data_IF_531773881364
#
_entry.id   IF_531773881364
#
_cell.length_a   1.000
_cell.length_b   1.000
_cell.length_c   1.000
_cell.angle_alpha   90.00
_cell.angle_beta   90.00
_cell.angle_gamma   90.00
#
_symmetry.space_group_name_H-M   'P 1'
#
loop_
_entity.id
_entity.type
_entity.pdbx_description
1 polymer ?
#
# COMPACT_ATOMS: atom_id res chain seq x y z
N UNK A 1 -13.31 -11.97 3.21
CA UNK A 1 -12.08 -12.79 2.85
C UNK A 1 -12.73 -14.08 3.68
N UNK A 2 -13.44 -13.81 4.94
CA UNK A 2 -13.87 -14.87 5.72
C UNK A 2 -14.80 -16.28 5.40
N UNK A 3 -16.13 -15.45 4.51
CA UNK A 3 -16.76 -15.96 3.63
C UNK A 3 -16.03 -17.01 3.00
N UNK A 4 -15.19 -16.71 1.73
CA UNK A 4 -14.42 -17.27 0.56
C UNK A 4 -13.74 -18.78 1.74
N UNK A 5 -13.07 -18.28 2.77
CA UNK A 5 -12.73 -19.09 3.26
C UNK A 5 -13.23 -20.25 4.60
N UNK A 6 -14.55 -20.01 4.69
CA UNK A 6 -15.63 -20.45 5.13
C UNK A 6 -16.28 -21.41 4.24
N UNK A 7 -16.39 -21.30 2.82
CA UNK A 7 -16.97 -21.90 1.57
C UNK A 7 -15.46 -22.98 1.34
N UNK A 8 -14.16 -22.69 1.48
CA UNK A 8 -13.12 -23.38 1.38
C UNK A 8 -12.82 -24.43 2.12
N UNK A 9 -13.67 -24.28 3.58
CA UNK A 9 -13.58 -25.23 4.68
C UNK A 9 -14.66 -26.21 4.41
N UNK A 10 -16.17 -25.90 3.85
CA UNK A 10 -16.72 -26.61 3.71
C UNK A 10 -16.52 -27.32 2.29
N UNK A 11 -16.34 -26.79 1.32
CA UNK A 11 -15.79 -27.84 -0.14
C UNK A 11 -13.94 -28.61 0.67
N UNK A 12 -13.37 -28.20 1.44
CA UNK A 12 -12.67 -29.53 1.84
C UNK A 12 -13.52 -31.09 2.32
N UNK A 13 -14.36 -30.44 3.14
CA UNK A 13 -15.03 -31.90 3.52
C UNK A 13 -15.39 -32.59 2.64
N UNK A 14 -16.11 -32.06 1.66
CA UNK A 14 -16.66 -32.88 0.82
C UNK A 14 -15.66 -33.42 -0.32
N UNK A 15 -14.24 -33.04 -0.40
CA UNK A 15 -13.30 -33.25 -1.01
C UNK A 15 -11.81 -34.29 -0.63
N UNK A 16 -12.31 -34.62 0.74
CA UNK A 16 -11.06 -35.02 1.44
C UNK A 16 -9.66 -34.43 1.76
N UNK A 17 -9.17 -33.55 0.96
CA UNK A 17 -8.04 -32.16 1.19
C UNK A 17 -8.26 -31.52 2.16
N UNK A 18 -7.47 -31.68 2.69
CA UNK A 18 -7.24 -30.36 4.06
C UNK A 18 -7.27 -28.72 3.66
N UNK A 19 -8.32 -27.79 3.60
CA UNK A 19 -8.33 -26.60 3.33
C UNK A 19 -6.93 -25.73 4.09
N UNK A 20 -5.89 -25.07 3.22
CA UNK A 20 -5.06 -24.57 3.93
C UNK A 20 -5.93 -22.83 3.56
N UNK A 21 -6.00 -22.27 5.08
CA UNK A 21 -6.90 -21.03 5.33
C UNK A 21 -6.32 -19.92 4.22
N UNK A 22 -6.77 -19.18 3.29
CA UNK A 22 -6.32 -18.31 2.55
C UNK A 22 -5.72 -16.65 3.48
N UNK A 23 -5.10 -16.72 3.62
CA UNK A 23 -4.53 -15.36 4.40
C UNK A 23 -4.23 -14.32 2.82
N UNK A 24 -5.08 -13.53 2.78
CA UNK A 24 -5.24 -11.89 1.84
C UNK A 24 -3.74 -11.66 2.24
N UNK A 25 -2.65 -11.68 2.83
CA UNK A 25 -1.59 -10.71 2.98
C UNK A 25 -0.45 -12.14 2.19
N UNK A 26 -0.72 -13.62 2.79
CA UNK A 26 0.17 -14.32 2.09
C UNK A 26 -0.04 -14.48 0.37
N UNK A 27 -1.46 -13.89 0.06
CA UNK A 27 -1.45 -13.94 -1.54
C UNK A 27 -1.14 -12.71 -2.29
N UNK A 28 -0.88 -11.87 -1.42
CA UNK A 28 -0.50 -10.41 -1.98
C UNK A 28 0.95 -10.61 -1.93
N UNK A 29 1.59 -11.13 -0.80
CA UNK A 29 3.10 -11.27 -0.98
C UNK A 29 3.41 -11.89 -2.00
N UNK A 30 3.33 -12.95 -2.72
CA UNK A 30 3.30 -13.99 -3.75
C UNK A 30 3.04 -13.08 -4.29
N UNK A 31 1.89 -12.58 -5.08
CA UNK A 31 1.90 -11.77 -6.34
C UNK A 31 2.63 -11.05 -6.20
N UNK A 32 3.20 -10.26 -5.40
CA UNK A 32 4.30 -9.23 -5.43
C UNK A 32 5.71 -10.10 -5.76
N UNK A 33 5.41 -10.84 -5.44
CA UNK A 33 6.96 -12.16 -5.78
C UNK A 33 6.98 -12.24 -7.24
N UNK A 34 5.99 -12.60 -7.70
CA UNK A 34 5.44 -12.96 -8.78
C UNK A 34 5.48 -12.01 -9.88
N UNK A 35 4.79 -10.76 -9.42
CA UNK A 35 5.65 -9.51 -10.15
C UNK A 35 6.84 -8.95 -10.58
N UNK A 36 8.00 -9.04 -9.44
CA UNK A 36 9.31 -9.15 -9.44
C UNK A 36 9.80 -9.97 -10.42
N UNK A 37 9.37 -11.12 -10.17
CA UNK A 37 9.62 -12.57 -11.54
C UNK A 37 9.42 -12.22 -12.53
N UNK A 38 8.43 -11.55 -12.79
CA UNK A 38 7.68 -11.43 -14.14
C UNK A 38 8.33 -9.79 -14.63
N UNK A 39 9.16 -9.01 -13.81
CA UNK A 39 9.65 -7.77 -14.34
C UNK A 39 10.82 -7.97 -14.46
N UNK A 40 11.64 -9.13 -14.20
CA UNK A 40 12.75 -9.21 -14.49
C UNK A 40 13.01 -10.38 -15.50
N UNK A 41 12.50 -10.77 -15.62
CA UNK A 41 12.19 -11.92 -17.11
C UNK A 41 11.71 -10.71 -18.86
N UNK A 42 11.25 -9.69 -18.09
CA UNK A 42 10.78 -9.16 -19.37
C UNK A 42 11.99 -8.00 -19.37
N UNK A 43 12.93 -7.08 -18.41
CA UNK A 43 13.83 -6.95 -18.72
C UNK A 43 15.30 -7.71 -19.13
N UNK A 44 15.43 -9.05 -19.35
CA UNK A 44 15.94 -9.57 -19.37
C UNK A 44 15.70 -10.27 -20.81
N UNK A 45 14.63 -10.28 -21.26
CA UNK A 45 13.63 -10.86 -22.67
C UNK A 45 13.90 -12.52 -22.49
N UNK A 46 13.64 -12.98 -21.50
CA UNK A 46 13.60 -14.24 -20.96
C UNK A 46 12.84 -14.92 -20.68
N UNK A 47 11.96 -15.38 -21.71
CA UNK A 47 10.67 -15.86 -21.37
C UNK A 47 11.08 -17.45 -21.72
N UNK A 48 11.76 -18.21 -21.25
CA UNK A 48 11.78 -19.59 -20.91
C UNK A 48 10.95 -20.41 -20.01
N UNK A 49 10.14 -20.70 -20.17
CA UNK A 49 9.37 -21.44 -19.12
C UNK A 49 10.27 -23.11 -18.86
N UNK A 50 10.04 -23.75 -17.87
CA UNK A 50 10.34 -24.63 -17.20
C UNK A 50 10.76 -26.05 -18.66
N UNK A 51 10.11 -25.95 -19.51
CA UNK A 51 10.18 -26.60 -20.68
C UNK A 51 11.44 -26.67 -21.98
N UNK A 52 12.30 -25.17 -21.62
CA UNK A 52 12.88 -24.64 -22.55
C UNK A 52 12.30 -23.73 -23.68
N UNK A 53 10.92 -23.90 -23.57
CA UNK A 53 10.23 -23.03 -24.81
C UNK A 53 9.78 -21.77 -24.07
N UNK A 54 9.61 -20.92 -24.92
CA UNK A 54 9.04 -19.10 -24.79
C UNK A 54 7.73 -19.22 -25.63
N UNK A 55 6.98 -20.51 -26.14
CA UNK A 55 5.86 -20.26 -26.67
C UNK A 55 4.70 -19.82 -26.25
N UNK A 56 4.70 -20.44 -25.19
CA UNK A 56 3.36 -19.92 -24.13
C UNK A 56 3.32 -18.32 -23.78
N UNK A 57 3.92 -18.10 -23.43
CA UNK A 57 4.59 -17.08 -22.55
C UNK A 57 5.02 -15.68 -23.64
N UNK A 58 5.73 -16.06 -25.15
CA UNK A 58 5.77 -15.09 -26.20
C UNK A 58 4.02 -14.67 -26.71
N UNK A 59 3.30 -15.57 -27.00
CA UNK A 59 1.80 -15.33 -27.26
C UNK A 59 1.12 -14.83 -26.45
N UNK A 60 0.90 -14.94 -25.24
CA UNK A 60 0.29 -14.61 -23.94
C UNK A 60 1.08 -13.12 -23.82
N UNK A 61 2.09 -12.79 -23.83
CA UNK A 61 2.57 -11.30 -23.86
C UNK A 61 2.33 -10.42 -25.04
N UNK A 62 2.45 -11.01 -25.86
CA UNK A 62 1.76 -10.30 -27.23
C UNK A 62 0.47 -10.08 -26.62
N UNK A 63 -0.19 -11.05 -26.35
CA UNK A 63 -1.78 -10.43 -26.28
C UNK A 63 -2.34 -9.36 -25.62
N UNK A 64 -1.16 -8.79 -24.59
CA UNK A 64 -1.23 -7.73 -23.79
C UNK A 64 -0.26 -6.37 -24.26
N UNK A 65 -1.05 -5.59 -25.39
CA UNK A 65 -0.49 -4.33 -24.94
C UNK A 65 0.67 -3.98 -24.28
N UNK A 66 1.52 -3.90 -23.60
CA UNK A 66 2.05 -3.20 -22.18
C UNK A 66 2.73 -2.15 -22.65
N UNK A 67 3.24 -1.79 -23.61
CA UNK A 67 3.44 -0.70 -24.27
C UNK A 67 3.18 0.19 -25.71
N UNK A 68 2.47 0.92 -25.49
CA UNK A 68 1.56 2.01 -26.22
C UNK A 68 2.53 2.42 -27.48
N UNK A 69 2.32 1.92 -28.75
CA UNK A 69 3.07 2.45 -30.11
C UNK A 69 1.78 2.83 -30.81
N UNK A 70 0.85 3.14 -30.47
CA UNK A 70 -0.18 3.53 -31.50
C UNK A 70 -0.98 5.16 -30.72
N UNK A 71 -0.45 6.20 -31.29
CA UNK A 71 -1.75 7.46 -30.68
C UNK A 71 -3.01 7.27 -31.27
N UNK A 72 -3.53 7.06 -30.32
CA UNK A 72 -4.98 7.11 -30.38
C UNK A 72 -6.10 6.77 -29.76
N UNK A 73 -5.76 5.47 -28.94
CA UNK A 73 -6.40 4.43 -28.56
C UNK A 73 -6.10 4.15 -27.24
N UNK A 74 -7.28 4.74 -26.40
CA UNK A 74 -7.63 4.67 -24.81
C UNK A 74 -8.45 3.40 -24.26
N UNK A 75 -7.01 2.06 -23.93
CA UNK A 75 -8.04 1.02 -22.98
C UNK A 75 -8.20 1.53 -21.56
N UNK A 76 -9.31 1.73 -21.05
CA UNK A 76 -9.66 2.33 -20.16
C UNK A 76 -9.02 1.36 -18.74
N UNK A 77 -8.76 0.45 -18.81
CA UNK A 77 -7.78 0.11 -17.48
C UNK A 77 -6.31 0.56 -17.66
N UNK A 78 -6.00 1.53 -17.77
CA UNK A 78 -5.12 2.77 -17.57
C UNK A 78 -4.83 2.42 -15.93
N UNK A 79 -4.20 2.01 -15.22
CA UNK A 79 -3.65 2.49 -13.73
C UNK A 79 -2.51 3.60 -14.54
N UNK A 80 -2.75 4.59 -13.75
CA UNK A 80 -2.29 5.59 -14.48
C UNK A 80 -0.40 5.25 -14.03
N UNK A 81 0.19 5.15 -15.24
CA UNK A 81 1.49 4.53 -14.78
C UNK A 81 2.01 5.24 -13.66
N UNK A 82 2.63 4.77 -13.02
CA UNK A 82 3.06 5.15 -11.55
C UNK A 82 2.55 5.36 -10.31
N UNK A 83 1.43 5.12 -10.57
CA UNK A 83 0.02 4.71 -9.42
C UNK A 83 -0.16 3.68 -8.76
N UNK A 84 -0.42 3.54 -7.62
CA UNK A 84 -1.22 2.59 -6.92
C UNK A 84 -3.08 2.48 -7.33
N UNK A 85 -3.67 1.37 -7.04
CA UNK A 85 -5.00 1.59 -6.63
C UNK A 85 -5.83 2.24 -5.47
N UNK A 86 -4.97 2.22 -4.63
CA UNK A 86 -5.32 3.89 -3.53
C UNK A 86 -4.87 4.94 -3.75
N UNK A 87 -4.48 5.25 -5.02
CA UNK A 87 -4.24 6.48 -5.74
C UNK A 87 -2.49 6.54 -5.14
N UNK A 88 -2.07 6.05 -4.15
CA UNK A 88 -0.38 6.09 -4.01
C UNK A 88 0.62 6.09 -5.12
N UNK A 89 1.65 7.24 -4.62
CA UNK A 89 2.56 7.25 -5.53
C UNK A 89 3.62 5.96 -5.95
N UNK A 90 4.06 5.11 -7.08
CA UNK A 90 4.52 4.35 -7.27
C UNK A 90 6.00 4.49 -7.25
N UNK A 91 6.49 5.82 -7.82
CA UNK A 91 7.98 6.21 -8.49
C UNK A 91 8.00 7.41 -7.95
N UNK A 92 9.61 7.92 -7.08
CA UNK A 92 9.85 8.94 -6.83
C UNK A 92 11.92 8.77 -6.48
N UNK A 93 12.22 9.57 -7.60
CA UNK A 93 13.75 9.46 -7.62
C UNK A 93 14.37 9.45 -6.50
N UNK A 94 13.92 10.08 -5.27
CA UNK A 94 14.80 10.42 -4.00
C UNK A 94 14.29 10.53 -2.50
N UNK A 95 12.49 9.86 -2.79
CA UNK A 95 12.01 9.66 -1.47
C UNK A 95 11.30 8.22 -1.75
N UNK A 96 11.54 7.21 -1.27
CA UNK A 96 10.60 6.33 -1.21
C UNK A 96 9.08 6.53 -1.09
N UNK A 97 8.15 5.74 -2.10
CA UNK A 97 6.98 6.04 -1.58
C UNK A 97 6.27 5.18 -0.83
N UNK A 98 5.22 5.31 -0.38
CA UNK A 98 4.09 5.17 0.77
C UNK A 98 4.24 3.71 0.52
N UNK A 99 4.05 2.92 1.49
CA UNK A 99 3.85 1.79 1.27
C UNK A 99 2.73 1.03 1.27
N UNK A 100 2.38 -0.32 0.22
CA UNK A 100 1.39 -0.30 -0.57
C UNK A 100 0.20 -1.71 0.35
N UNK A 101 -0.79 -2.31 0.46
CA UNK A 101 -1.61 -1.03 0.06
C UNK A 101 -2.13 -0.17 1.45
N UNK A 102 -2.40 1.04 0.88
CA UNK A 102 -2.82 2.42 1.94
C UNK A 102 -4.42 2.03 1.95
N UNK A 103 -4.74 2.50 3.18
CA UNK A 103 -6.21 3.13 3.58
C UNK A 103 -7.10 4.36 2.81
N UNK A 104 -8.47 4.02 2.21
CA UNK A 104 -8.64 4.73 0.99
C UNK A 104 -9.47 6.00 1.60
N UNK A 105 -8.27 7.12 0.91
CA UNK A 105 -8.66 9.03 1.13
C UNK A 105 -7.60 9.53 1.57
N UNK A 106 -6.51 8.62 2.00
CA UNK A 106 -5.45 9.23 2.59
C UNK A 106 -4.48 10.20 1.33
N UNK A 107 -4.34 9.65 0.34
CA UNK A 107 -3.80 9.41 -1.48
C UNK A 107 -4.70 9.89 -2.17
N UNK A 108 -4.90 11.11 -2.84
CA UNK A 108 -5.59 11.46 -4.04
C UNK A 108 -4.82 11.88 -5.63
N UNK A 109 -5.04 11.18 -6.25
CA UNK A 109 -4.70 10.93 -7.80
C UNK A 109 -3.00 11.21 -7.15
N UNK A 110 -2.36 10.81 -6.39
CA UNK A 110 -1.41 10.57 -6.34
C UNK A 110 -0.30 11.69 -6.21
N UNK A 111 -1.27 12.68 -5.82
CA UNK A 111 -0.62 14.19 -5.64
C UNK A 111 -0.96 15.10 -4.45
N UNK A 112 -2.25 14.48 -4.07
CA UNK A 112 -2.37 15.19 -2.74
C UNK A 112 -2.29 14.02 -1.76
N UNK A 113 -2.23 14.86 -0.61
CA UNK A 113 -1.86 14.01 1.07
C UNK A 113 -3.02 14.76 2.17
N UNK A 114 -3.97 13.91 2.29
CA UNK A 114 -5.23 14.54 3.29
C UNK A 114 -5.15 14.50 4.40
N UNK A 115 -4.66 14.92 5.09
CA UNK A 115 -4.32 15.09 6.85
C UNK A 115 -5.32 14.46 7.71
N UNK A 116 -6.11 14.99 7.37
CA UNK A 116 -7.78 14.92 8.10
C UNK A 116 -8.20 13.19 7.89
N UNK A 117 -8.32 12.84 6.92
CA UNK A 117 -8.06 11.43 6.74
C UNK A 117 -7.06 10.49 7.36
N UNK A 118 -5.73 10.98 7.54
CA UNK A 118 -4.75 10.33 7.52
C UNK A 118 -5.01 10.45 9.48
N UNK A 119 -4.91 11.56 10.12
CA UNK A 119 -5.08 11.30 11.58
C UNK A 119 -6.05 10.69 12.04
N UNK A 120 -7.38 10.94 11.27
CA UNK A 120 -8.42 9.69 11.80
C UNK A 120 -8.42 8.47 11.50
N UNK A 121 -7.31 8.00 10.84
CA UNK A 121 -6.96 6.51 10.57
C UNK A 121 -5.74 6.09 11.60
N UNK A 122 -5.19 7.55 12.19
CA UNK A 122 -4.16 7.23 13.41
C UNK A 122 -5.25 6.73 14.36
N UNK A 123 -6.15 7.59 14.37
CA UNK A 123 -6.87 7.73 15.67
C UNK A 123 -7.70 6.25 16.17
N UNK A 124 -8.06 5.57 14.43
CA UNK A 124 -8.53 4.17 14.58
C UNK A 124 -8.07 3.42 14.90
N UNK A 125 -6.58 3.34 14.04
CA UNK A 125 -5.69 2.08 14.56
C UNK A 125 -5.48 2.20 16.37
N UNK A 126 -5.00 3.36 16.25
CA UNK A 126 -4.98 3.59 18.26
C UNK A 126 -5.89 3.24 18.70
N UNK A 127 -7.01 3.14 18.64
CA UNK A 127 -8.06 2.74 19.40
C UNK A 127 -8.32 1.33 19.40
N UNK A 128 -8.55 0.81 18.17
CA UNK A 128 -8.17 -0.67 17.94
C UNK A 128 -7.36 -1.37 18.84
N UNK A 129 -6.23 -1.12 18.36
CA UNK A 129 -5.04 -1.61 19.16
C UNK A 129 -4.82 -1.53 20.74
N UNK A 130 -5.58 -0.12 21.15
CA UNK A 130 -4.47 -0.36 22.65
C UNK A 130 -6.06 0.04 23.42
N UNK A 131 -7.19 0.62 22.80
CA UNK A 131 -8.67 0.82 23.79
C UNK A 131 -9.34 -0.57 23.54
N UNK A 132 -9.30 -0.93 22.41
CA UNK A 132 -10.60 -1.85 22.07
C UNK A 132 -10.65 -3.19 21.10
N UNK A 133 -9.46 -3.92 21.45
CA UNK A 133 -8.62 -5.24 20.94
C UNK A 133 -9.35 -5.99 20.28
N UNK A 134 -10.09 -6.29 19.18
CA UNK A 134 -10.82 -7.44 18.74
C UNK A 134 -10.64 -8.84 18.39
N UNK A 135 -9.22 -8.95 18.73
CA UNK A 135 -8.17 -9.81 18.55
C UNK A 135 -8.26 -10.76 17.14
N UNK A 136 -9.05 -9.80 16.22
CA UNK A 136 -8.64 -9.72 14.08
C UNK A 136 -7.51 -9.59 13.87
N UNK A 137 -6.59 -9.96 12.94
CA UNK A 137 -5.28 -9.33 12.14
C UNK A 137 -6.38 -8.11 11.85
N UNK A 138 -5.36 -7.04 11.51
CA UNK A 138 -5.29 -5.60 10.90
C UNK A 138 -5.54 -6.44 9.53
N UNK A 139 -5.81 -5.16 8.89
CA UNK A 139 -6.59 -4.96 7.69
C UNK A 139 -5.12 -4.73 7.09
N UNK A 140 -5.00 -4.81 5.66
CA UNK A 140 -3.28 -5.19 5.01
C UNK A 140 -3.25 -3.42 5.15
N UNK A 141 -4.75 -2.36 4.68
CA UNK A 141 -4.23 -1.29 4.82
C UNK A 141 -3.52 -0.73 5.95
N UNK A 142 -4.18 -1.24 7.01
CA UNK A 142 -3.62 -0.83 8.27
C UNK A 142 -2.38 -1.50 8.55
N UNK A 143 -2.04 -2.63 8.11
CA UNK A 143 -0.78 -2.63 8.56
C UNK A 143 0.46 -1.85 7.51
N UNK A 144 0.22 -1.15 6.79
CA UNK A 144 1.12 -0.73 5.61
C UNK A 144 1.20 0.40 6.16
N UNK A 145 -0.30 1.43 6.64
CA UNK A 145 -0.52 2.51 6.94
C UNK A 145 0.27 2.72 8.37
N UNK A 146 0.51 1.59 9.21
CA UNK A 146 1.28 1.43 10.87
C UNK A 146 2.84 1.36 10.22
N UNK A 147 3.03 0.67 9.43
CA UNK A 147 4.57 0.85 8.84
C UNK A 147 5.10 1.99 8.32
N UNK A 148 4.17 2.62 7.56
CA UNK A 148 4.26 4.07 6.82
C UNK A 148 4.62 5.23 8.19
N UNK A 149 3.54 5.07 9.44
CA UNK A 149 3.78 5.91 10.58
C UNK A 149 4.94 5.78 11.01
N UNK A 150 5.24 4.61 11.38
CA UNK A 150 6.69 4.28 12.02
C UNK A 150 7.90 5.06 11.30
N UNK A 151 8.10 4.46 9.90
CA UNK A 151 8.94 4.69 9.51
C UNK A 151 9.00 6.47 9.22
N UNK A 152 7.77 7.13 8.90
CA UNK A 152 7.71 8.51 8.78
C UNK A 152 7.86 9.35 9.79
N UNK A 153 7.75 8.63 11.29
CA UNK A 153 7.40 9.58 12.05
C UNK A 153 8.46 10.02 13.37
N UNK A 154 8.74 11.04 13.79
CA UNK A 154 10.10 11.46 15.03
C UNK A 154 9.30 11.44 16.08
N UNK A 155 9.73 11.34 17.22
CA UNK A 155 9.37 12.00 18.63
C UNK A 155 10.18 13.10 18.83
N UNK A 156 10.14 14.38 19.12
CA UNK A 156 10.91 15.40 19.95
C UNK A 156 10.94 15.29 21.28
N UNK A 157 11.66 15.57 22.04
CA UNK A 157 12.37 15.73 23.03
C UNK A 157 10.88 16.49 24.06
N UNK A 158 10.08 16.41 23.60
CA UNK A 158 8.80 17.31 24.66
C UNK A 158 7.71 16.17 24.52
N UNK A 159 8.00 15.01 24.18
CA UNK A 159 7.09 14.15 23.62
C UNK A 159 5.87 14.24 22.53
N UNK A 160 5.95 15.59 22.22
CA UNK A 160 5.59 15.61 20.54
C UNK A 160 5.91 14.57 19.56
N UNK A 161 5.11 13.73 18.39
CA UNK A 161 4.97 13.09 17.63
C UNK A 161 4.71 13.85 16.08
N UNK A 162 5.81 13.62 15.20
CA UNK A 162 5.58 14.60 14.24
C UNK A 162 6.07 13.47 13.22
N UNK A 163 4.70 13.82 12.13
CA UNK A 163 4.94 12.58 10.65
C UNK A 163 5.88 13.68 9.62
N UNK A 164 6.90 13.05 8.68
CA UNK A 164 7.33 13.87 8.34
C UNK A 164 6.59 13.36 7.15
N UNK A 165 6.30 14.75 5.90
CA UNK A 165 5.23 14.94 5.33
C UNK A 165 5.94 14.53 3.96
N UNK A 166 5.54 13.86 2.78
CA UNK A 166 6.31 13.65 1.21
C UNK A 166 6.50 14.92 0.77
N UNK A 167 7.46 15.54 0.14
CA UNK A 167 8.30 16.93 -0.40
C UNK A 167 6.87 17.16 -1.47
N UNK A 168 6.75 16.42 -2.39
CA UNK A 168 6.08 15.96 -3.78
C UNK A 168 5.00 15.91 -3.29
N UNK A 169 4.05 15.98 -2.03
CA UNK A 169 2.84 15.86 -2.12
C UNK A 169 2.08 17.42 -1.70
N UNK A 170 1.17 17.42 -2.41
CA UNK A 170 0.26 18.52 -2.18
C UNK A 170 -0.73 18.48 -0.49
N UNK A 171 -0.53 19.65 0.57
CA UNK A 171 -1.40 18.95 1.65
C UNK A 171 -2.78 19.72 0.79
N UNK A 172 -3.57 18.91 1.18
CA UNK A 172 -5.34 19.59 1.44
C UNK A 172 -4.87 21.16 1.77
N UNK A 173 -6.22 22.10 1.46
CA UNK A 173 -6.47 23.11 2.12
C UNK A 173 -7.08 23.06 3.13
N UNK A 174 -7.76 22.04 3.90
CA UNK A 174 -8.51 22.26 5.22
C UNK A 174 -7.52 21.41 5.98
N UNK A 175 -6.65 21.18 5.83
CA UNK A 175 -5.38 21.02 6.99
C UNK A 175 -5.07 22.31 7.61
N UNK A 176 -5.61 22.26 8.89
CA UNK A 176 -5.26 23.96 10.10
C UNK A 176 -3.74 23.60 9.58
N UNK A 177 -3.04 25.17 9.68
CA UNK A 177 -1.79 25.59 9.99
C UNK A 177 -1.22 25.06 11.06
N UNK A 178 -2.29 25.08 12.34
CA UNK A 178 -1.69 24.79 13.49
C UNK A 178 -0.87 23.63 13.75
N UNK A 179 -1.31 22.29 12.81
CA UNK A 179 -1.36 20.90 12.85
C UNK A 179 0.48 20.73 11.91
N UNK A 180 0.71 22.04 11.25
CA UNK A 180 1.77 21.74 10.49
C UNK A 180 2.68 22.39 11.20
N UNK A 181 4.56 22.16 11.03
CA UNK A 181 5.69 22.57 11.19
C UNK A 181 6.94 22.36 10.86
N UNK A 182 7.43 23.21 10.55
CA UNK A 182 9.09 22.91 9.89
C UNK A 182 9.84 22.51 10.91
N UNK A 183 10.36 21.50 10.45
CA UNK A 183 11.98 20.80 11.43
C UNK A 183 12.45 20.32 10.09
N UNK A 184 13.59 20.82 10.74
CA UNK A 184 15.50 20.68 10.24
C UNK A 184 14.97 21.26 8.22
N UNK A 185 13.96 22.25 7.89
CA UNK A 185 13.89 22.72 6.34
C UNK A 185 12.41 21.65 5.81
N UNK A 186 12.00 20.72 6.63
CA UNK A 186 11.05 19.58 6.32
C UNK A 186 9.64 20.02 6.37
N UNK A 187 8.66 20.09 6.26
CA UNK A 187 7.19 20.15 6.67
C UNK A 187 6.62 18.57 7.13
N UNK A 188 6.30 19.00 8.62
CA UNK A 188 5.68 17.57 9.25
C UNK A 188 4.35 18.30 10.05
N UNK A 189 3.83 17.09 9.74
CA UNK A 189 2.41 16.88 10.62
C UNK A 189 2.37 16.77 12.10
N UNK A 190 1.18 17.37 13.32
CA UNK A 190 1.36 16.84 14.25
C UNK A 190 0.50 15.77 14.53
N UNK A 191 1.57 14.66 15.31
CA UNK A 191 0.08 13.60 15.32
C UNK A 191 -0.37 13.77 17.24
N UNK A 192 -1.26 14.62 17.29
CA UNK A 192 -1.60 14.92 18.86
C UNK A 192 -1.71 13.76 19.74
N UNK A 193 -2.74 12.99 19.14
CA UNK A 193 -3.30 11.41 19.48
C UNK A 193 -2.10 10.33 20.31
N UNK A 194 -0.58 10.74 19.63
CA UNK A 194 0.34 9.94 20.16
C UNK A 194 1.44 10.23 20.83
N UNK A 195 1.06 11.71 21.79
CA UNK A 195 1.77 12.90 22.96
C UNK A 195 2.01 12.07 24.27
N UNK A 196 0.79 11.52 24.66
CA UNK A 196 0.75 10.76 25.97
C UNK A 196 1.09 9.50 26.18
N UNK A 197 1.85 8.79 25.28
CA UNK A 197 1.72 6.89 25.28
C UNK A 197 2.80 6.33 24.76
N UNK A 198 3.76 7.27 23.69
CA UNK A 198 5.02 6.48 23.65
C UNK A 198 5.94 6.43 24.78
N UNK A 199 5.92 6.77 25.88
CA UNK A 199 7.03 7.23 26.61
C UNK A 199 6.66 5.70 27.70
N UNK A 200 7.32 4.79 27.28
CA UNK A 200 7.37 3.56 28.23
C UNK A 200 8.19 2.81 27.80
#
# INVERSE_FOLDING_TARGET
METYNNHLEEKSHTSSVEAVKKDPQALLQKLSEIEVAMMSCVVKNNFKSCSGSETFWRRHCHAIELVKTEPGKKIWYNYRRGFCADSAKQVSKNEPPPPWPQPPGIFSEGKHFHSCAFLEMVKQIYEQVFLWPSGESPALEQEAFAMMLLDQSMTLESGTVLFKLYEKLEIDRTTPDALLTVHNGVKHLHIEYLQEHWAS
#
